data_IF_192444858472
#
_entry.id   IF_192444858472
#
_cell.length_a   1.000
_cell.length_b   1.000
_cell.length_c   1.000
_cell.angle_alpha   90.00
_cell.angle_beta   90.00
_cell.angle_gamma   90.00
#
_symmetry.space_group_name_H-M   'P 1'
#
loop_
_entity.id
_entity.type
_entity.pdbx_description
1 polymer ?
#
# COMPACT_ATOMS: atom_id res chain seq x y z
N UNK A 1 9.78 -11.08 12.40
CA UNK A 1 10.15 -10.33 11.62
C UNK A 1 11.51 -9.94 12.20
N UNK A 2 12.62 -10.26 11.25
CA UNK A 2 13.96 -10.17 11.24
C UNK A 2 13.92 -8.18 11.27
N UNK A 3 15.15 -7.69 11.88
CA UNK A 3 15.28 -6.55 11.40
C UNK A 3 16.04 -5.85 10.07
N UNK A 4 16.30 -7.13 9.54
CA UNK A 4 16.67 -7.20 7.98
C UNK A 4 15.33 -6.59 7.30
N UNK A 5 13.92 -7.08 7.54
CA UNK A 5 13.09 -7.26 6.35
C UNK A 5 12.86 -6.04 6.79
N UNK A 6 12.65 -5.32 8.00
CA UNK A 6 12.67 -4.07 8.95
C UNK A 6 13.01 -2.87 7.77
N UNK A 7 14.40 -3.07 7.75
CA UNK A 7 15.32 -1.95 7.00
C UNK A 7 15.15 -1.68 5.31
N UNK A 8 14.84 -3.49 4.97
CA UNK A 8 14.37 -3.48 3.45
C UNK A 8 12.76 -3.05 3.07
N UNK A 9 12.29 -2.68 4.06
CA UNK A 9 10.43 -1.65 4.07
C UNK A 9 10.84 -0.30 3.89
N UNK A 10 11.73 0.23 4.89
CA UNK A 10 12.32 1.25 5.34
C UNK A 10 13.06 1.58 3.87
N UNK A 11 13.83 1.12 3.31
CA UNK A 11 14.96 2.24 2.77
C UNK A 11 14.43 1.59 1.08
N UNK A 12 13.38 1.39 1.01
CA UNK A 12 12.50 0.96 -0.18
C UNK A 12 11.61 2.13 -0.54
N UNK A 13 10.94 3.03 1.01
CA UNK A 13 10.00 3.89 0.85
C UNK A 13 11.02 4.71 0.72
N UNK A 14 12.19 5.02 1.17
CA UNK A 14 13.00 6.36 0.96
C UNK A 14 13.17 6.75 -0.25
N UNK A 15 13.69 5.50 -1.05
CA UNK A 15 14.37 5.36 -2.56
C UNK A 15 12.92 5.78 -3.78
N UNK A 16 11.95 5.56 -3.10
CA UNK A 16 10.25 5.98 -3.64
C UNK A 16 10.26 7.48 -3.58
N UNK A 17 10.30 7.66 -2.37
CA UNK A 17 9.92 8.91 -1.66
C UNK A 17 10.77 10.14 -2.77
N UNK A 18 12.22 10.36 -2.85
CA UNK A 18 13.53 10.55 -3.18
C UNK A 18 13.56 10.68 -4.84
N UNK A 19 13.28 9.27 -5.23
CA UNK A 19 13.09 8.87 -7.13
C UNK A 19 12.25 9.77 -7.59
N UNK A 20 11.02 9.95 -6.42
CA UNK A 20 9.86 10.35 -7.53
C UNK A 20 9.31 12.04 -6.98
N UNK A 21 10.47 12.62 -6.18
CA UNK A 21 10.75 13.88 -6.03
C UNK A 21 9.71 14.10 -4.93
N UNK A 22 9.31 13.26 -4.34
CA UNK A 22 8.12 13.60 -3.42
C UNK A 22 8.15 15.04 -2.44
N UNK A 23 7.78 15.89 -2.46
CA UNK A 23 8.34 17.12 -1.73
C UNK A 23 6.76 18.27 -0.87
N UNK A 24 5.66 17.00 -0.89
CA UNK A 24 4.68 17.30 -0.53
C UNK A 24 3.93 16.14 0.25
N UNK A 25 2.64 16.49 1.21
CA UNK A 25 1.93 15.67 1.96
C UNK A 25 0.56 16.04 1.80
N UNK A 26 -0.40 15.49 1.55
CA UNK A 26 0.12 13.79 1.82
C UNK A 26 0.79 12.97 0.15
N UNK A 27 1.31 11.96 0.94
CA UNK A 27 2.17 11.29 -0.57
C UNK A 27 1.11 10.91 -1.46
N UNK A 28 1.25 11.43 -2.73
CA UNK A 28 -0.04 10.35 -4.07
C UNK A 28 0.55 9.47 -4.25
N UNK A 29 0.04 8.38 -3.46
CA UNK A 29 0.38 7.42 -3.99
C UNK A 29 -0.18 6.52 -5.48
N UNK A 30 -0.79 6.79 -5.70
CA UNK A 30 -1.60 6.44 -7.30
C UNK A 30 -0.61 6.90 -8.22
N UNK A 31 0.26 8.30 -7.88
CA UNK A 31 0.91 9.18 -8.85
C UNK A 31 2.52 7.95 -8.98
N UNK A 32 2.64 7.77 -7.94
CA UNK A 32 3.83 7.11 -7.63
C UNK A 32 3.62 5.75 -8.11
N UNK A 33 2.66 4.84 -8.09
CA UNK A 33 1.99 3.42 -8.61
C UNK A 33 2.56 3.75 -10.21
N UNK A 34 1.74 4.91 -10.97
CA UNK A 34 1.63 5.14 -12.18
C UNK A 34 2.93 5.30 -12.73
N UNK A 35 3.99 5.92 -12.11
CA UNK A 35 5.18 6.52 -12.23
C UNK A 35 5.99 4.78 -12.48
N UNK A 36 5.87 4.18 -11.61
CA UNK A 36 6.57 2.99 -12.09
C UNK A 36 5.89 1.80 -12.86
N UNK A 37 5.13 2.45 -13.26
CA UNK A 37 4.60 1.51 -14.67
C UNK A 37 3.70 0.89 -14.15
N UNK A 38 2.68 0.99 -13.11
CA UNK A 38 1.34 0.24 -12.58
C UNK A 38 0.29 0.86 -13.05
N UNK A 39 -0.51 0.56 -13.08
CA UNK A 39 -2.42 0.41 -13.19
C UNK A 39 -2.91 0.71 -11.80
N UNK A 40 -3.21 1.44 -11.35
CA UNK A 40 -4.58 1.35 -10.10
C UNK A 40 -5.84 1.16 -9.93
N UNK A 41 -6.67 0.42 -10.12
CA UNK A 41 -7.80 0.32 -10.75
C UNK A 41 -8.69 0.47 -9.53
N UNK A 42 -10.21 1.14 -9.13
CA UNK A 42 -11.09 0.74 -8.16
C UNK A 42 -11.83 -0.16 -8.34
N UNK A 43 -12.53 -1.20 -7.40
CA UNK A 43 -13.41 -2.78 -7.91
C UNK A 43 -14.75 -2.04 -8.71
N UNK A 44 -14.88 -1.12 -8.35
CA UNK A 44 -16.04 -0.43 -9.34
C UNK A 44 -15.61 -0.50 -10.57
N UNK A 45 -15.04 -0.10 -10.44
CA UNK A 45 -14.37 -0.03 -12.32
C UNK A 45 -13.92 -1.11 -13.04
N UNK A 46 -13.18 -1.67 -11.94
CA UNK A 46 -13.04 -3.10 -12.43
C UNK A 46 -13.65 -4.17 -12.36
N UNK A 47 -15.10 -3.87 -12.11
CA UNK A 47 -16.01 -5.20 -12.07
C UNK A 47 -15.95 -5.90 -13.44
N UNK A 48 -16.13 -5.59 -14.32
CA UNK A 48 -15.99 -6.60 -15.92
C UNK A 48 -14.50 -7.39 -15.70
N UNK A 49 -13.67 -6.79 -14.96
CA UNK A 49 -12.48 -7.65 -15.13
C UNK A 49 -12.36 -8.45 -14.01
N UNK A 50 -12.74 -8.43 -12.82
CA UNK A 50 -12.88 -9.16 -12.09
C UNK A 50 -13.76 -10.30 -11.83
N UNK A 51 -14.84 -10.43 -12.90
CA UNK A 51 -15.53 -11.20 -13.24
C UNK A 51 -15.18 -12.09 -14.50
N UNK A 52 -14.80 -11.60 -15.53
CA UNK A 52 -13.82 -12.19 -16.88
C UNK A 52 -12.78 -13.34 -15.42
N UNK A 53 -12.15 -12.88 -14.88
CA UNK A 53 -10.88 -13.71 -14.47
C UNK A 53 -11.35 -14.62 -13.22
N UNK A 54 -13.04 -14.59 -12.90
CA UNK A 54 -13.12 -14.90 -11.79
C UNK A 54 -12.80 -14.74 -10.23
N UNK A 55 -12.92 -13.72 -10.18
CA UNK A 55 -11.78 -13.36 -8.77
C UNK A 55 -13.35 -12.44 -7.84
N UNK A 56 -14.14 -13.00 -8.28
CA UNK A 56 -15.45 -12.07 -7.63
C UNK A 56 -15.56 -12.26 -6.00
N UNK A 57 -15.47 -13.47 -5.67
CA UNK A 57 -15.04 -14.18 -4.26
C UNK A 57 -13.60 -13.31 -3.28
N UNK A 58 -12.72 -13.28 -3.69
CA UNK A 58 -11.62 -12.66 -3.10
C UNK A 58 -11.58 -11.45 -3.30
N UNK A 59 -12.27 -10.64 -4.14
CA UNK A 59 -12.22 -9.07 -3.94
C UNK A 59 -13.51 -9.05 -2.84
N UNK A 60 -14.58 -10.00 -2.58
CA UNK A 60 -15.59 -9.75 -1.45
C UNK A 60 -14.94 -10.19 -0.44
N UNK A 61 -13.48 -10.52 -0.11
CA UNK A 61 -12.99 -11.12 1.02
C UNK A 61 -11.80 -10.21 1.48
N UNK A 62 -11.32 -9.23 -0.12
CA UNK A 62 -9.90 -8.46 0.57
C UNK A 62 -10.03 -7.12 0.28
N UNK A 63 -9.84 -6.04 1.03
CA UNK A 63 -9.91 -4.36 0.71
C UNK A 63 -9.37 -3.84 -0.63
N UNK A 64 -7.83 -4.86 -0.81
CA UNK A 64 -7.40 -4.71 -2.38
C UNK A 64 -6.63 -5.92 -2.43
N UNK A 65 -6.27 -6.28 -4.02
CA UNK A 65 -4.97 -7.47 -4.07
C UNK A 65 -4.54 -6.54 -5.58
N UNK A 66 -3.58 -7.49 -6.13
CA UNK A 66 -2.30 -7.23 -6.85
C UNK A 66 -2.56 -8.43 -7.94
N UNK A 67 -2.70 -8.04 -9.49
CA UNK A 67 -2.68 -8.85 -10.79
C UNK A 67 -1.69 -8.58 -11.81
N UNK A 68 -0.14 -9.11 -11.85
CA UNK A 68 0.68 -8.35 -12.26
C UNK A 68 1.17 -7.28 -12.03
N UNK A 69 1.09 -6.29 -12.86
CA UNK A 69 0.95 -4.87 -12.95
C UNK A 69 0.25 -3.79 -12.77
N UNK A 70 -1.08 -4.77 -12.02
CA UNK A 70 -2.83 -3.95 -11.88
C UNK A 70 -2.74 -4.43 -10.23
N UNK A 71 -3.09 -3.30 -9.70
CA UNK A 71 -3.26 -2.75 -8.12
C UNK A 71 -5.14 -2.77 -7.69
N UNK A 72 -5.87 -3.86 -7.49
CA UNK A 72 -6.78 -2.88 -7.00
C UNK A 72 -7.07 -3.03 -5.85
N UNK A 73 -8.46 -2.11 -5.67
CA UNK A 73 -8.51 -1.21 -4.38
C UNK A 73 -10.00 -1.16 -4.17
N UNK A 74 -10.84 -1.51 -3.21
CA UNK A 74 -12.34 -1.19 -2.92
C UNK A 74 -12.52 -0.11 -2.43
N UNK A 75 -13.40 0.78 -3.28
CA UNK A 75 -13.65 1.94 -3.08
C UNK A 75 -15.28 1.91 -2.99
N UNK A 76 -15.78 0.41 -2.80
CA UNK A 76 -17.41 0.75 -2.37
C UNK A 76 -17.43 0.43 -0.88
N UNK A 77 -16.36 -0.21 -0.22
CA UNK A 77 -16.91 -0.80 1.12
C UNK A 77 -15.70 0.33 2.15
N UNK A 78 -14.36 0.34 1.33
CA UNK A 78 -13.42 1.13 2.19
C UNK A 78 -13.62 3.07 2.38
N UNK A 79 -12.94 3.33 3.47
CA UNK A 79 -12.75 4.55 3.24
C UNK A 79 -12.16 5.36 2.69
N UNK A 80 -11.47 6.58 2.13
CA UNK A 80 -10.89 7.07 1.51
C UNK A 80 -8.65 6.82 1.96
N UNK A 81 -8.76 7.13 3.29
CA UNK A 81 -7.57 6.50 4.01
C UNK A 81 -7.68 5.17 4.04
N UNK A 82 -8.49 4.34 3.97
CA UNK A 82 -8.29 3.06 3.67
C UNK A 82 -7.95 2.74 2.38
N UNK A 83 -8.62 3.23 1.68
CA UNK A 83 -8.01 2.84 -0.11
C UNK A 83 -6.74 3.25 0.22
N UNK A 84 -6.12 4.44 0.59
CA UNK A 84 -4.96 5.04 0.52
C UNK A 84 -4.02 4.07 0.88
N UNK A 85 -3.80 3.20 2.06
CA UNK A 85 -3.15 2.61 2.47
C UNK A 85 -3.32 1.14 2.01
N UNK A 86 -4.58 0.66 1.60
CA UNK A 86 -4.73 -0.75 0.37
C UNK A 86 -3.36 -0.69 -0.29
N UNK A 87 -4.05 0.93 -1.04
CA UNK A 87 -3.03 0.38 -2.54
C UNK A 87 -1.39 1.21 -2.15
N UNK A 88 -1.05 1.28 -1.11
CA UNK A 88 0.37 1.56 -0.66
C UNK A 88 0.95 0.65 -0.47
N UNK A 89 -0.14 -0.31 0.49
CA UNK A 89 0.31 -1.55 1.36
C UNK A 89 0.88 -2.89 -0.10
N UNK A 90 -0.04 -2.86 -1.30
CA UNK A 90 -0.31 -3.71 -2.46
C UNK A 90 0.96 -3.46 -3.49
N UNK A 91 1.63 -1.94 -3.42
CA UNK A 91 2.63 -1.06 -3.73
C UNK A 91 3.86 -1.86 -3.35
N UNK A 92 3.84 -2.19 -1.76
CA UNK A 92 4.97 -2.44 -0.71
C UNK A 92 4.85 -3.79 -1.18
N UNK A 93 3.97 -4.95 -1.44
CA UNK A 93 4.56 -6.40 -1.76
C UNK A 93 5.03 -6.28 -3.61
N UNK A 94 4.59 -5.48 -4.36
CA UNK A 94 5.35 -5.51 -5.41
C UNK A 94 6.91 -5.50 -5.56
N UNK A 95 7.02 -3.38 -4.59
CA UNK A 95 8.66 -3.46 -4.59
C UNK A 95 9.40 -4.21 -3.53
N UNK A 96 8.80 -4.76 -2.53
CA UNK A 96 9.58 -6.07 -1.73
C UNK A 96 9.60 -7.72 -2.40
N UNK A 97 9.42 -7.32 -3.76
CA UNK A 97 9.46 -8.61 -4.72
C UNK A 97 8.54 -9.88 -3.53
N UNK A 98 7.22 -9.65 -3.02
CA UNK A 98 6.51 -10.60 -2.51
C UNK A 98 5.81 -11.08 -3.83
N UNK A 99 6.37 -11.56 -4.96
CA UNK A 99 5.42 -11.80 -6.22
C UNK A 99 4.23 -12.91 -5.94
N UNK A 100 3.24 -12.80 -6.66
CA UNK A 100 2.74 -14.37 -7.03
C UNK A 100 1.51 -14.68 -6.08
N UNK A 101 1.21 -13.34 -5.31
CA UNK A 101 -0.14 -14.59 -4.08
C UNK A 101 -1.23 -13.49 -4.65
N UNK A 102 -2.02 -14.33 -5.28
CA UNK A 102 -3.23 -14.54 -5.00
C UNK A 102 -3.43 -15.45 -3.84
N UNK A 103 -4.61 -14.98 -3.02
CA UNK A 103 -4.19 -16.09 -1.74
C UNK A 103 -5.02 -16.60 -2.07
N UNK A 104 -4.89 -17.95 -2.51
CA UNK A 104 -5.90 -19.21 -2.68
C UNK A 104 -5.13 -20.45 -2.10
N UNK A 105 -3.55 -20.21 -0.97
CA UNK A 105 -3.07 -21.13 -0.04
C UNK A 105 -3.04 -20.61 1.10
N UNK A 106 -3.23 -21.83 1.86
CA UNK A 106 -3.42 -22.03 3.51
C UNK A 106 -2.10 -21.04 3.80
N UNK A 107 -2.24 -20.26 4.90
CA UNK A 107 -1.16 -19.29 5.53
C UNK A 107 0.22 -20.13 5.58
N UNK A 108 1.77 -20.12 4.90
CA UNK A 108 2.72 -20.66 5.31
C UNK A 108 3.13 -19.72 6.08
N UNK A 109 4.44 -20.16 7.38
CA UNK A 109 4.60 -19.16 8.25
C UNK A 109 5.42 -18.13 7.92
N UNK A 110 5.91 -17.70 6.61
CA UNK A 110 6.39 -16.96 6.04
C UNK A 110 5.36 -15.83 5.64
N UNK A 111 3.97 -15.50 5.79
CA UNK A 111 2.72 -15.09 5.20
C UNK A 111 2.75 -13.99 5.93
N UNK A 112 2.95 -13.93 7.70
CA UNK A 112 2.58 -12.87 8.30
C UNK A 112 3.98 -11.94 8.38
N UNK A 113 5.10 -12.59 8.52
CA UNK A 113 6.55 -11.38 8.24
C UNK A 113 6.18 -10.64 6.64
N UNK A 114 5.86 -11.35 5.96
CA UNK A 114 5.67 -10.29 4.19
C UNK A 114 4.95 -9.67 4.37
N UNK A 115 3.59 -9.90 5.04
CA UNK A 115 2.14 -8.84 5.17
C UNK A 115 2.65 -8.18 6.43
N UNK A 116 3.64 -8.13 7.21
CA UNK A 116 3.94 -7.29 7.87
C UNK A 116 4.99 -6.15 7.44
N UNK A 117 5.68 -7.11 6.65
CA UNK A 117 6.84 -5.86 5.68
C UNK A 117 5.86 -5.04 4.74
N UNK A 118 5.24 -5.40 4.21
CA UNK A 118 4.36 -4.69 3.25
C UNK A 118 2.99 -3.33 4.14
N UNK A 119 2.64 -3.82 5.50
CA UNK A 119 2.25 -2.97 6.24
C UNK A 119 3.41 -2.01 6.89
N UNK A 120 4.61 -2.13 7.18
CA UNK A 120 5.50 -1.17 7.39
C UNK A 120 6.25 -0.42 6.55
N UNK A 121 6.11 -0.84 5.23
CA UNK A 121 6.28 -0.30 3.95
C UNK A 121 5.43 0.61 3.69
N UNK A 122 3.93 0.74 3.84
CA UNK A 122 2.91 1.11 3.51
C UNK A 122 2.72 2.37 4.69
N UNK A 123 3.19 2.21 5.90
CA UNK A 123 2.74 3.29 7.23
C UNK A 123 3.80 3.86 6.96
N UNK A 124 5.33 3.80 6.33
CA UNK A 124 6.62 4.81 6.23
C UNK A 124 6.03 5.44 4.85
N UNK A 125 5.40 4.99 3.83
CA UNK A 125 5.27 5.71 2.84
C UNK A 125 4.29 6.71 2.36
N UNK A 126 3.38 7.16 3.78
CA UNK A 126 2.28 7.49 3.95
C UNK A 126 2.63 8.65 5.02
N UNK A 127 3.19 7.97 5.74
CA UNK A 127 3.81 9.03 7.14
C UNK A 127 5.04 8.60 7.30
N UNK A 128 6.11 9.34 6.74
CA UNK A 128 7.37 9.35 7.11
C UNK A 128 7.67 10.09 7.80
N UNK A 129 8.62 9.41 8.73
CA UNK A 129 8.94 10.21 10.02
C UNK A 129 9.62 11.10 10.16
N UNK A 130 10.66 11.25 9.61
CA UNK A 130 11.84 12.21 8.96
C UNK A 130 11.15 13.58 8.90
N UNK A 131 9.78 13.41 7.71
CA UNK A 131 9.61 14.42 7.04
C UNK A 131 8.21 15.25 8.16
N UNK A 132 7.99 14.22 9.01
CA UNK A 132 6.74 14.37 10.14
C UNK A 132 7.12 15.26 11.28
N UNK A 133 8.16 14.55 11.94
CA UNK A 133 9.74 15.22 12.33
C UNK A 133 10.19 16.87 12.41
N UNK A 134 10.56 16.85 10.99
CA UNK A 134 11.05 18.14 10.48
C UNK A 134 10.02 19.41 10.08
N UNK A 135 8.51 18.86 10.14
CA UNK A 135 7.73 19.80 9.68
C UNK A 135 7.19 20.15 11.41
N UNK A 136 7.60 19.11 12.50
CA UNK A 136 6.93 19.82 14.10
C UNK A 136 6.04 19.20 14.34
N UNK A 137 5.42 17.94 13.44
CA UNK A 137 4.08 17.36 13.77
C UNK A 137 4.42 16.34 14.31
N UNK A 138 3.94 15.82 15.84
CA UNK A 138 4.47 14.64 16.58
C UNK A 138 2.87 14.30 17.38
N UNK A 139 1.67 14.96 16.85
CA UNK A 139 0.31 13.88 17.68
C UNK A 139 -0.05 13.55 16.69
N UNK A 140 -0.48 11.95 16.84
CA UNK A 140 -1.61 11.27 15.77
C UNK A 140 -2.30 12.23 15.24
N UNK A 141 -3.04 12.96 15.83
CA UNK A 141 -4.27 13.82 14.99
C UNK A 141 -3.58 14.58 14.04
N UNK A 142 -2.31 15.45 14.40
CA UNK A 142 -1.97 16.46 13.37
C UNK A 142 -1.44 15.25 12.46
N UNK A 143 -0.82 13.45 12.39
CA UNK A 143 -0.29 13.29 11.49
C UNK A 143 -1.36 12.22 10.81
N UNK A 144 -2.67 12.19 11.14
CA UNK A 144 -3.41 11.73 10.18
C UNK A 144 -4.08 12.93 9.39
N UNK A 145 -4.17 14.01 9.97
CA UNK A 145 -4.59 14.94 8.97
C UNK A 145 -3.76 15.36 7.77
N UNK A 146 -2.28 15.52 8.03
CA UNK A 146 -1.26 15.74 7.17
C UNK A 146 -1.24 15.12 6.30
N UNK A 147 -1.12 13.33 6.62
CA UNK A 147 -1.18 12.25 5.91
C UNK A 147 -1.62 11.83 4.93
N UNK A 148 -3.33 12.44 5.54
CA UNK A 148 -4.59 11.45 4.84
C UNK A 148 -5.10 9.97 5.39
N UNK A 149 -4.37 9.65 6.84
CA UNK A 149 -4.50 8.95 7.32
C UNK A 149 -5.53 8.09 8.50
N UNK A 150 -6.11 6.94 8.88
CA UNK A 150 -7.12 6.59 9.71
C UNK A 150 -6.10 7.19 10.98
N UNK A 151 -6.88 7.07 11.84
CA UNK A 151 -6.08 7.03 13.46
C UNK A 151 -6.27 5.73 14.02
N UNK A 152 -5.24 5.06 14.37
CA UNK A 152 -5.07 3.90 15.03
C UNK A 152 -6.66 3.38 15.74
#
# INVERSE_FOLDING_TARGET
MDYADYRQSRDMTWRLLLKHDVTALPVRVGAICRAEGLTVISYHDADPLIRQYGLTEHAAENDGFTLGKIIFYDNTRCTPERQRFTIAHELGHIMLHHSGRLKNREPADGDAAVEQAANIFASRLLAPACVLWGCGVHTPEQIAALCSISLP
#
